data_IF_375427624524
#
_entry.id   IF_375427624524
#
_cell.length_a   1.000
_cell.length_b   1.000
_cell.length_c   1.000
_cell.angle_alpha   90.00
_cell.angle_beta   90.00
_cell.angle_gamma   90.00
#
_symmetry.space_group_name_H-M   'P 1'
#
loop_
_entity.id
_entity.type
_entity.pdbx_description
1 polymer ?
#
# COMPACT_ATOMS: atom_id res chain seq x y z
N UNK A 1 -18.32 -48.14 -40.04
CA UNK A 1 -18.56 -47.81 -38.53
C UNK A 1 -17.49 -46.98 -38.36
N UNK A 2 -18.36 -44.83 -38.11
CA UNK A 2 -17.43 -44.30 -37.90
C UNK A 2 -17.13 -43.80 -36.43
N UNK A 3 -16.31 -44.41 -35.83
CA UNK A 3 -15.93 -43.81 -34.28
C UNK A 3 -15.90 -42.14 -34.16
N UNK A 4 -16.70 -41.56 -33.93
CA UNK A 4 -16.15 -40.08 -33.54
C UNK A 4 -15.60 -39.72 -32.28
N UNK A 5 -14.66 -39.13 -31.80
CA UNK A 5 -13.55 -38.80 -30.62
C UNK A 5 -13.66 -37.73 -30.56
N UNK A 6 -15.12 -37.34 -29.59
CA UNK A 6 -15.54 -35.80 -28.97
C UNK A 6 -14.08 -35.77 -28.39
N UNK A 7 -13.13 -34.33 -28.38
CA UNK A 7 -11.98 -34.32 -27.74
C UNK A 7 -12.49 -32.42 -26.98
N UNK A 8 -12.78 -33.07 -25.61
CA UNK A 8 -13.66 -32.31 -23.96
C UNK A 8 -12.02 -30.91 -24.39
N UNK A 9 -12.35 -29.76 -24.35
CA UNK A 9 -11.64 -28.64 -24.41
C UNK A 9 -11.43 -27.64 -22.85
N UNK A 10 -11.00 -28.58 -22.06
CA UNK A 10 -10.63 -27.54 -20.70
C UNK A 10 -10.02 -26.65 -21.22
N UNK A 11 -11.30 -25.26 -20.67
CA UNK A 11 -11.16 -24.41 -20.58
C UNK A 11 -10.31 -23.69 -19.25
N UNK A 12 -8.98 -23.79 -19.38
CA UNK A 12 -8.18 -23.01 -18.65
C UNK A 12 -8.88 -21.34 -18.76
N UNK A 13 -9.71 -20.85 -17.31
CA UNK A 13 -10.25 -19.40 -16.87
C UNK A 13 -8.84 -19.26 -16.42
N UNK A 14 -7.80 -18.66 -16.62
CA UNK A 14 -6.61 -17.57 -16.09
C UNK A 14 -7.28 -16.15 -15.63
N UNK A 15 -7.66 -16.13 -14.32
CA UNK A 15 -8.43 -14.99 -13.83
C UNK A 15 -6.31 -14.27 -13.46
N UNK A 16 -6.96 -12.92 -14.25
CA UNK A 16 -6.10 -11.99 -14.05
C UNK A 16 -6.78 -11.41 -13.31
N UNK A 17 -5.45 -11.02 -12.29
CA UNK A 17 -5.56 -10.03 -11.25
C UNK A 17 -5.30 -8.75 -12.07
N UNK A 18 -6.31 -8.04 -11.96
CA UNK A 18 -6.25 -6.97 -12.41
C UNK A 18 -5.12 -5.69 -12.18
N UNK A 19 -4.94 -5.16 -12.69
CA UNK A 19 -4.32 -3.91 -12.67
C UNK A 19 -5.25 -2.67 -11.55
N UNK A 20 -6.40 -2.73 -11.34
CA UNK A 20 -7.01 -1.86 -10.87
C UNK A 20 -6.68 -2.58 -8.97
N UNK A 21 -5.93 -3.35 -8.68
CA UNK A 21 -5.72 -3.34 -7.08
C UNK A 21 -4.36 -2.60 -6.88
N UNK A 22 -3.22 -2.43 -8.10
CA UNK A 22 -2.10 -1.81 -8.11
C UNK A 22 -2.21 -0.17 -7.61
N UNK A 23 -2.59 -0.04 -6.05
CA UNK A 23 -2.53 1.56 -5.43
C UNK A 23 -3.77 1.78 -4.77
N UNK A 24 -4.85 0.54 -4.53
CA UNK A 24 -5.93 0.55 -3.29
C UNK A 24 -5.45 0.54 -2.23
N UNK A 25 -6.48 1.23 -1.08
CA UNK A 25 -5.61 1.85 0.34
C UNK A 25 -5.31 0.81 0.72
N UNK A 26 -6.19 -0.54 0.69
CA UNK A 26 -5.57 -2.16 1.10
C UNK A 26 -4.20 -2.88 1.02
N UNK A 27 -3.42 -2.78 -0.27
CA UNK A 27 -2.73 -2.71 -0.77
C UNK A 27 -1.25 -1.82 0.00
N UNK A 28 -1.53 -0.81 -0.28
CA UNK A 28 -0.55 0.44 0.06
C UNK A 28 -0.86 0.05 2.02
N UNK A 29 -1.61 -0.32 2.27
CA UNK A 29 -1.45 -0.81 4.12
C UNK A 29 -0.50 -1.98 4.01
N UNK A 30 -0.89 -3.02 3.36
CA UNK A 30 -0.27 -4.33 3.07
C UNK A 30 1.55 -4.22 3.42
N UNK A 31 1.28 -3.41 2.25
CA UNK A 31 2.96 -2.59 2.17
C UNK A 31 3.60 -2.48 3.23
N UNK A 32 2.55 -1.17 3.81
CA UNK A 32 3.40 -0.65 5.22
C UNK A 32 3.19 -2.10 6.12
N UNK A 33 2.73 -3.23 5.77
CA UNK A 33 3.09 -4.43 6.99
C UNK A 33 1.81 -4.53 7.91
N UNK A 34 0.57 -3.73 7.71
CA UNK A 34 -0.52 -3.92 8.18
C UNK A 34 -1.36 -5.29 7.24
N UNK A 35 -0.94 -6.42 6.99
CA UNK A 35 -1.57 -7.77 6.24
C UNK A 35 -2.80 -8.07 6.98
N UNK A 36 -3.16 -7.52 8.16
CA UNK A 36 -5.07 -7.64 7.95
C UNK A 36 -5.81 -7.28 7.98
N UNK A 37 -5.57 -5.67 6.92
CA UNK A 37 -6.40 -5.13 5.89
C UNK A 37 -6.52 -5.51 4.86
N UNK A 38 -5.46 -5.94 4.15
CA UNK A 38 -4.92 -6.39 3.13
C UNK A 38 -5.90 -8.03 3.22
N UNK A 39 -5.55 -8.53 4.01
CA UNK A 39 -6.25 -10.00 4.42
C UNK A 39 -8.25 -9.73 4.23
N UNK A 40 -8.26 -8.64 4.65
CA UNK A 40 -10.28 -8.63 4.79
C UNK A 40 -10.47 -8.02 3.21
N UNK A 41 -9.51 -7.26 2.45
CA UNK A 41 -9.49 -7.35 1.20
C UNK A 41 -10.23 -8.32 0.37
N UNK A 42 -9.14 -9.12 0.67
CA UNK A 42 -9.11 -10.03 -0.48
C UNK A 42 -10.43 -11.14 0.00
N UNK A 43 -11.14 -10.69 0.78
CA UNK A 43 -12.82 -11.24 0.92
C UNK A 43 -13.61 -10.26 0.34
N UNK A 44 -13.81 -8.91 0.76
CA UNK A 44 -14.36 -7.88 0.01
C UNK A 44 -14.73 -7.61 -1.05
N UNK A 45 -13.11 -7.62 -1.56
CA UNK A 45 -12.95 -7.08 -2.86
C UNK A 45 -13.80 -7.82 -3.94
N UNK A 46 -13.86 -8.91 -3.83
CA UNK A 46 -14.91 -10.29 -5.03
C UNK A 46 -16.37 -9.66 -4.37
N UNK A 47 -16.71 -9.38 -3.46
CA UNK A 47 -18.28 -9.61 -3.48
C UNK A 47 -18.60 -7.52 -3.70
N UNK A 48 -17.47 -6.81 -3.98
CA UNK A 48 -17.76 -5.20 -3.99
C UNK A 48 -17.70 -5.04 -5.98
N UNK A 49 -16.83 -6.01 -6.12
CA UNK A 49 -16.49 -5.32 -7.69
C UNK A 49 -17.20 -6.38 -8.35
N UNK A 50 -17.89 -7.48 -8.05
CA UNK A 50 -18.45 -8.37 -8.79
C UNK A 50 -20.23 -8.64 -8.11
N UNK A 51 -20.39 -9.64 -6.96
CA UNK A 51 -21.43 -10.17 -6.31
C UNK A 51 -22.08 -9.11 -6.39
N UNK A 52 -22.02 -7.93 -6.00
CA UNK A 52 -22.69 -6.97 -5.62
C UNK A 52 -23.68 -6.41 -6.86
N UNK A 53 -22.30 -6.13 -7.78
CA UNK A 53 -23.25 -5.50 -9.20
C UNK A 53 -24.00 -6.56 -9.95
N UNK A 54 -23.80 -7.84 -9.74
CA UNK A 54 -24.34 -9.25 -10.01
C UNK A 54 -25.92 -9.22 -9.08
N UNK A 55 -25.68 -8.73 -7.95
CA UNK A 55 -26.80 -9.32 -7.11
C UNK A 55 -26.65 -10.74 -6.76
N UNK A 56 -25.86 -11.24 -6.62
CA UNK A 56 -25.39 -12.58 -6.07
C UNK A 56 -25.38 -12.61 -4.18
N UNK A 57 -26.97 -12.57 -4.40
CA UNK A 57 -27.66 -12.77 -2.77
C UNK A 57 -27.13 -14.14 -2.18
N UNK A 58 -26.49 -15.09 -2.79
CA UNK A 58 -25.88 -16.05 -2.36
C UNK A 58 -24.72 -16.12 -1.67
N UNK A 59 -23.87 -15.54 -2.76
CA UNK A 59 -22.58 -15.07 -2.17
C UNK A 59 -22.39 -13.83 -1.21
N UNK A 60 -23.24 -12.73 -1.15
CA UNK A 60 -23.68 -11.82 -0.11
C UNK A 60 -23.65 -12.30 0.98
N UNK A 61 -24.73 -13.19 1.39
CA UNK A 61 -25.17 -14.23 2.58
C UNK A 61 -23.80 -15.08 2.93
N UNK A 62 -23.44 -15.34 2.19
CA UNK A 62 -22.27 -16.41 2.99
C UNK A 62 -21.19 -15.72 3.31
N UNK A 63 -20.93 -14.58 2.92
CA UNK A 63 -19.62 -13.41 3.52
C UNK A 63 -20.01 -13.12 4.82
N UNK A 64 -20.99 -13.11 5.27
CA UNK A 64 -21.36 -12.58 6.76
C UNK A 64 -20.42 -13.06 7.98
N UNK A 65 -20.35 -14.57 8.23
CA UNK A 65 -19.35 -15.13 8.94
C UNK A 65 -18.52 -15.16 8.71
N UNK A 66 -17.77 -14.95 7.47
CA UNK A 66 -16.20 -14.64 7.02
C UNK A 66 -15.76 -13.00 7.02
N UNK A 67 -16.36 -12.42 7.67
CA UNK A 67 -16.41 -10.51 8.01
C UNK A 67 -15.94 -10.63 9.14
N UNK A 68 -16.75 -11.22 9.51
CA UNK A 68 -16.55 -11.74 11.83
C UNK A 68 -15.05 -11.98 11.83
N UNK A 69 -15.02 -13.07 11.00
CA UNK A 69 -13.73 -13.78 11.31
C UNK A 69 -12.69 -12.87 11.20
N UNK A 70 -12.31 -12.48 9.94
CA UNK A 70 -11.29 -11.47 9.02
C UNK A 70 -11.20 -10.51 10.43
N UNK A 71 -12.20 -9.67 10.04
CA UNK A 71 -12.27 -8.53 10.95
C UNK A 71 -11.61 -8.48 12.79
N UNK A 72 -11.58 -9.89 13.41
CA UNK A 72 -11.10 -10.24 14.77
C UNK A 72 -9.74 -10.10 14.54
N UNK A 73 -9.08 -9.82 13.14
CA UNK A 73 -7.59 -10.08 13.13
C UNK A 73 -7.12 -8.31 13.03
N UNK A 74 -7.57 -7.50 12.40
CA UNK A 74 -8.25 -6.03 11.92
C UNK A 74 -8.55 -5.49 13.43
N UNK A 75 -9.29 -5.86 14.09
CA UNK A 75 -10.23 -5.36 15.53
C UNK A 75 -8.89 -5.68 16.95
N UNK A 76 -7.77 -6.74 16.58
CA UNK A 76 -6.38 -7.10 17.34
C UNK A 76 -5.01 -6.10 17.10
N UNK A 77 -5.28 -5.36 16.06
CA UNK A 77 -4.18 -4.77 15.33
C UNK A 77 -3.96 -3.62 16.50
N UNK A 78 -1.99 -3.30 16.52
CA UNK A 78 -2.33 -1.98 16.89
C UNK A 78 -0.83 -1.32 16.03
N UNK A 79 -1.57 -0.71 15.50
CA UNK A 79 -0.68 -0.22 14.72
C UNK A 79 0.15 0.99 15.27
N UNK A 80 1.79 1.25 15.05
CA UNK A 80 2.15 2.10 15.71
C UNK A 80 2.14 3.78 14.90
N UNK A 81 1.03 4.35 14.50
CA UNK A 81 0.63 5.59 13.48
C UNK A 81 0.74 6.90 14.50
N UNK A 82 2.39 6.99 13.86
CA UNK A 82 3.07 8.93 14.79
C UNK A 82 1.85 9.84 14.62
N UNK A 83 1.34 9.80 12.84
CA UNK A 83 0.39 11.01 13.26
C UNK A 83 -0.92 11.06 14.23
N UNK A 84 -0.89 12.44 14.85
CA UNK A 84 -2.38 11.63 15.58
C UNK A 84 -3.55 11.90 14.77
N UNK A 85 -3.99 12.98 13.69
CA UNK A 85 -4.97 12.31 13.47
C UNK A 85 -5.28 11.26 12.03
N UNK A 86 -4.15 11.33 11.52
CA UNK A 86 -4.45 9.10 11.17
C UNK A 86 -4.70 8.47 12.15
N UNK A 87 -4.00 8.43 13.43
CA UNK A 87 -4.51 7.74 14.74
C UNK A 87 -5.99 7.11 15.05
N UNK A 88 -6.59 8.98 15.26
CA UNK A 88 -7.88 9.17 15.17
C UNK A 88 -8.39 8.67 14.53
N UNK A 89 -8.23 8.88 13.19
CA UNK A 89 -9.15 8.63 12.00
C UNK A 89 -9.38 7.14 11.81
N UNK A 90 -7.60 6.29 11.85
CA UNK A 90 -8.07 4.90 11.95
C UNK A 90 -8.48 4.26 13.56
N UNK A 91 -8.74 4.85 14.53
CA UNK A 91 -9.52 4.32 15.63
C UNK A 91 -11.13 4.47 15.47
N UNK A 92 -11.37 5.86 15.03
CA UNK A 92 -13.11 6.18 14.65
C UNK A 92 -13.46 5.22 13.14
N UNK A 93 -12.29 5.03 12.45
CA UNK A 93 -12.83 4.09 10.93
C UNK A 93 -12.75 2.59 11.47
N UNK A 94 -12.03 2.16 12.47
CA UNK A 94 -11.99 0.62 12.78
C UNK A 94 -13.49 0.78 13.93
N UNK A 95 -14.02 1.87 14.63
CA UNK A 95 -15.18 1.40 15.37
C UNK A 95 -16.05 1.21 14.29
N UNK A 96 -16.25 2.34 13.58
CA UNK A 96 -17.61 2.25 12.10
C UNK A 96 -17.40 1.06 11.42
N UNK A 97 -15.93 0.34 10.96
CA UNK A 97 -16.01 -0.70 10.61
C UNK A 97 -16.19 -1.98 11.30
N UNK A 98 -16.22 -1.82 12.25
CA UNK A 98 -16.88 -3.05 13.20
C UNK A 98 -18.48 -3.11 13.32
N UNK A 99 -18.47 -1.65 13.54
CA UNK A 99 -20.05 -1.73 13.43
C UNK A 99 -20.73 -2.62 12.47
N UNK A 100 -20.29 -1.83 11.08
CA UNK A 100 -21.18 -2.39 10.23
C UNK A 100 -20.54 -3.95 9.80
N UNK A 101 -19.83 -4.91 10.11
CA UNK A 101 -19.48 -5.81 10.18
C UNK A 101 -20.47 -6.97 11.25
N UNK A 102 -20.70 -6.20 12.14
CA UNK A 102 -21.58 -6.95 12.94
C UNK A 102 -22.85 -6.54 12.37
N UNK A 103 -23.54 -5.33 11.54
CA UNK A 103 -25.16 -5.53 11.11
C UNK A 103 -24.96 -6.44 9.87
N UNK A 104 -23.84 -6.55 8.89
CA UNK A 104 -23.54 -7.30 7.97
C UNK A 104 -23.94 -8.95 7.98
N UNK A 105 -22.81 -9.39 9.56
CA UNK A 105 -22.98 -10.41 9.84
C UNK A 105 -24.39 -10.98 10.25
N UNK A 106 -25.34 -10.29 10.78
CA UNK A 106 -26.58 -10.20 11.35
C UNK A 106 -27.94 -10.32 10.39
N UNK A 107 -27.43 -9.29 9.53
CA UNK A 107 -28.41 -9.58 8.29
C UNK A 107 -28.19 -11.03 7.91
N UNK A 108 -27.08 -11.34 7.61
CA UNK A 108 -26.43 -12.66 6.77
C UNK A 108 -27.16 -13.96 7.92
N UNK A 109 -26.99 -13.69 9.04
CA UNK A 109 -27.38 -14.90 9.80
C UNK A 109 -28.92 -14.93 9.71
N UNK A 110 -29.56 -14.05 9.53
CA UNK A 110 -31.19 -13.67 9.56
C UNK A 110 -31.22 -13.91 7.64
N UNK A 111 -30.44 -14.26 7.24
CA UNK A 111 -30.66 -14.71 5.30
C UNK A 111 -31.81 -13.75 5.22
N UNK A 112 -31.20 -12.49 4.97
CA UNK A 112 -31.96 -11.48 4.56
C UNK A 112 -31.35 -10.52 3.79
N UNK A 113 -31.86 -10.98 2.84
CA UNK A 113 -30.96 -10.79 1.07
C UNK A 113 -30.93 -8.92 0.60
N UNK A 114 -32.00 -8.34 1.25
CA UNK A 114 -31.99 -6.86 1.14
C UNK A 114 -31.14 -6.25 1.78
N UNK A 115 -30.69 -6.67 3.27
CA UNK A 115 -30.17 -5.92 4.22
C UNK A 115 -28.38 -5.73 3.85
N UNK A 116 -28.33 -7.65 3.67
CA UNK A 116 -26.85 -7.71 3.54
C UNK A 116 -26.39 -7.27 1.51
N UNK A 117 -27.51 -6.66 0.77
CA UNK A 117 -27.23 -5.88 -0.29
C UNK A 117 -26.99 -4.65 0.05
N UNK A 118 -27.88 -3.84 0.93
CA UNK A 118 -28.01 -2.08 1.22
C UNK A 118 -26.79 -2.12 2.35
N UNK A 119 -26.25 -2.95 3.03
CA UNK A 119 -25.10 -2.69 4.05
C UNK A 119 -23.81 -2.94 3.41
N UNK A 120 -23.83 -3.53 2.15
CA UNK A 120 -22.43 -4.23 2.02
C UNK A 120 -21.73 -2.32 1.09
N UNK A 121 -22.06 -1.35 0.42
CA UNK A 121 -21.56 -0.59 0.15
C UNK A 121 -21.23 0.08 1.67
N UNK A 122 -21.91 0.56 2.69
CA UNK A 122 -21.16 1.44 3.81
C UNK A 122 -20.08 0.51 4.62
N UNK A 123 -20.34 -1.35 4.62
CA UNK A 123 -19.21 -1.93 4.90
C UNK A 123 -17.52 -1.58 4.49
N UNK A 124 -17.89 -1.36 2.90
CA UNK A 124 -16.92 -1.22 1.88
C UNK A 124 -16.52 0.04 2.21
N UNK A 125 -17.01 1.50 2.40
CA UNK A 125 -16.85 2.59 3.01
C UNK A 125 -16.07 2.65 3.96
N UNK A 126 -16.91 1.99 4.86
CA UNK A 126 -16.03 2.10 6.42
C UNK A 126 -14.55 1.36 6.21
N UNK A 127 -14.43 0.37 5.47
CA UNK A 127 -13.17 -0.33 5.24
C UNK A 127 -12.24 0.34 4.80
N UNK A 128 -12.75 1.10 3.13
CA UNK A 128 -11.84 2.10 2.62
C UNK A 128 -11.23 3.35 3.59
N UNK A 129 -12.07 4.15 4.18
CA UNK A 129 -11.43 4.73 5.06
C UNK A 129 -10.97 4.36 6.05
N UNK A 130 -10.73 3.08 7.10
CA UNK A 130 -9.80 2.05 8.18
C UNK A 130 -8.80 2.53 7.22
N UNK A 131 -8.46 1.75 6.26
CA UNK A 131 -7.35 1.16 5.25
C UNK A 131 -6.53 2.53 5.02
N UNK A 132 -7.14 3.60 4.52
CA UNK A 132 -6.62 4.69 3.98
C UNK A 132 -6.06 5.62 5.13
N UNK A 133 -6.47 5.40 6.90
CA UNK A 133 -5.64 5.52 7.60
C UNK A 133 -4.46 5.30 7.64
N UNK A 134 -4.44 4.03 7.48
CA UNK A 134 -3.16 3.36 7.49
C UNK A 134 -2.24 3.48 6.02
N UNK A 135 -2.80 3.48 4.93
CA UNK A 135 -1.77 4.05 3.74
C UNK A 135 -1.55 5.04 4.08
N UNK A 136 0.35 4.83 3.49
CA UNK A 136 1.25 6.29 3.51
C UNK A 136 0.81 7.17 2.88
N UNK A 137 0.79 8.72 3.47
CA UNK A 137 0.33 9.55 2.86
C UNK A 137 1.47 9.93 1.28
N UNK A 138 1.39 10.13 0.38
CA UNK A 138 1.98 10.76 -0.61
C UNK A 138 2.75 12.49 -0.83
N UNK A 139 3.70 12.04 -0.33
CA UNK A 139 4.39 13.66 -0.91
C UNK A 139 5.53 13.27 -1.76
N UNK A 140 4.55 13.24 -2.84
CA UNK A 140 5.47 12.46 -4.22
C UNK A 140 6.99 12.87 -4.44
N UNK A 141 7.82 14.43 -3.94
CA UNK A 141 9.43 14.41 -4.27
C UNK A 141 9.92 13.53 -3.30
N UNK A 142 9.39 13.56 -2.22
CA UNK A 142 9.65 11.52 -0.94
C UNK A 142 9.73 10.54 -1.62
N UNK A 143 8.56 10.63 -2.50
CA UNK A 143 8.31 9.29 -3.52
C UNK A 143 9.65 8.63 -4.29
N UNK A 144 9.47 10.11 -5.05
CA UNK A 144 10.40 9.99 -6.56
C UNK A 144 12.13 9.76 -5.87
N UNK A 145 12.41 10.12 -4.81
CA UNK A 145 13.30 9.76 -3.90
C UNK A 145 13.72 8.46 -3.20
N UNK A 146 12.45 7.71 -3.43
CA UNK A 146 12.27 6.34 -2.86
C UNK A 146 12.88 5.24 -4.13
N UNK A 147 11.57 5.74 -5.08
CA UNK A 147 11.84 5.15 -6.50
C UNK A 147 13.19 4.92 -7.08
N UNK A 148 13.59 6.30 -7.26
CA UNK A 148 14.98 6.63 -8.10
C UNK A 148 16.45 5.31 -7.19
N UNK A 149 16.07 5.09 -5.67
CA UNK A 149 17.11 4.62 -5.04
C UNK A 149 16.92 3.04 -5.27
N UNK A 150 15.86 2.51 -5.14
CA UNK A 150 15.27 1.21 -5.75
C UNK A 150 15.37 0.96 -7.54
N UNK A 151 15.31 1.62 -7.92
CA UNK A 151 15.82 1.39 -9.71
C UNK A 151 17.09 1.16 -9.35
N UNK A 152 18.17 2.02 -8.91
CA UNK A 152 19.84 1.90 -8.43
C UNK A 152 19.50 0.58 -7.87
N UNK A 153 19.22 0.17 -6.87
CA UNK A 153 19.40 -0.58 -6.72
C UNK A 153 19.22 -2.49 -7.17
N UNK A 154 18.11 -2.34 -7.57
CA UNK A 154 17.37 -3.64 -8.19
C UNK A 154 18.09 -3.51 -9.45
N UNK A 155 17.73 -2.92 -10.45
CA UNK A 155 17.97 -2.73 -11.75
C UNK A 155 19.47 -2.34 -12.50
N UNK A 156 19.88 -1.22 -11.86
CA UNK A 156 21.59 -0.42 -12.63
C UNK A 156 22.45 -1.26 -11.69
N UNK A 157 22.88 -1.34 -10.59
CA UNK A 157 23.94 -1.65 -9.57
C UNK A 157 24.18 -3.10 -9.94
N UNK A 158 22.92 -4.22 -10.12
CA UNK A 158 23.80 -5.56 -10.22
C UNK A 158 24.39 -5.80 -11.28
N UNK A 159 23.74 -5.13 -12.81
CA UNK A 159 24.28 -5.05 -14.14
C UNK A 159 25.78 -3.79 -14.36
N UNK A 160 26.30 -3.14 -12.75
CA UNK A 160 27.04 -2.16 -13.18
C UNK A 160 27.17 -1.40 -14.47
N UNK A 161 26.25 -0.86 -14.41
CA UNK A 161 25.37 -0.19 -15.55
C UNK A 161 26.07 1.13 -15.20
N UNK A 162 27.57 1.74 -15.28
CA UNK A 162 27.52 3.11 -14.53
C UNK A 162 27.36 4.59 -15.19
N UNK A 163 26.59 4.37 -16.63
CA UNK A 163 25.97 5.23 -16.96
C UNK A 163 24.69 5.37 -16.41
N UNK A 164 23.71 4.53 -16.43
CA UNK A 164 22.26 5.01 -15.69
C UNK A 164 22.29 4.83 -13.71
N UNK A 165 23.85 4.29 -13.35
CA UNK A 165 23.92 4.68 -11.82
C UNK A 165 24.30 6.14 -12.26
N UNK A 166 25.34 6.78 -13.06
CA UNK A 166 25.54 8.54 -12.91
C UNK A 166 24.18 9.01 -13.24
N UNK A 167 23.68 8.75 -13.84
CA UNK A 167 22.45 9.15 -14.51
C UNK A 167 21.24 9.55 -13.30
N UNK A 168 20.82 8.40 -12.22
CA UNK A 168 20.15 7.79 -11.41
C UNK A 168 20.91 9.18 -10.00
N UNK A 169 22.36 8.78 -9.60
CA UNK A 169 22.73 9.56 -8.77
C UNK A 169 22.63 11.73 -9.14
N UNK A 170 22.86 11.49 -10.43
CA UNK A 170 22.23 13.39 -10.53
C UNK A 170 20.38 13.24 -10.22
N UNK A 171 20.23 12.42 -10.11
CA UNK A 171 18.43 12.64 -10.27
C UNK A 171 17.85 12.48 -8.94
N UNK A 172 19.03 12.04 -8.23
CA UNK A 172 18.90 11.72 -6.77
C UNK A 172 19.71 13.31 -6.12
N UNK A 173 20.38 13.90 -6.57
CA UNK A 173 21.30 14.93 -6.44
C UNK A 173 20.04 16.19 -6.73
N UNK A 174 19.22 16.18 -7.88
CA UNK A 174 18.56 17.06 -8.07
C UNK A 174 16.86 17.16 -7.18
N UNK A 175 16.74 15.92 -6.93
CA UNK A 175 15.39 15.54 -6.04
C UNK A 175 15.75 15.82 -5.17
N UNK A 176 16.98 15.57 -3.92
CA UNK A 176 17.36 15.91 -2.65
C UNK A 176 17.22 17.80 -2.49
N UNK A 177 17.72 18.50 -3.29
CA UNK A 177 17.09 19.95 -3.26
C UNK A 177 16.19 19.95 -3.87
N UNK A 178 15.30 19.30 -4.65
CA UNK A 178 13.88 19.48 -4.90
C UNK A 178 13.00 19.70 -3.36
N UNK A 179 13.25 18.35 -2.72
CA UNK A 179 12.45 17.71 -1.62
C UNK A 179 13.23 19.32 -0.55
N UNK A 180 13.90 19.59 -0.48
CA UNK A 180 14.95 20.29 0.99
C UNK A 180 14.19 22.03 0.56
N UNK A 181 13.46 22.39 -0.49
CA UNK A 181 13.00 23.65 -0.98
C UNK A 181 11.33 23.52 -0.81
N UNK A 182 10.72 22.05 -0.90
CA UNK A 182 9.33 21.80 -1.14
C UNK A 182 8.48 22.41 -0.19
N UNK A 183 7.70 22.76 -0.72
CA UNK A 183 6.58 23.28 0.40
C UNK A 183 5.67 21.69 1.59
N UNK A 184 6.18 21.94 2.81
CA UNK A 184 5.60 20.11 3.60
C UNK A 184 3.93 20.94 3.24
N UNK A 185 3.54 19.42 3.04
CA UNK A 185 2.31 18.85 3.19
C UNK A 185 1.39 19.76 4.62
N UNK A 186 -0.07 20.24 4.95
CA UNK A 186 -0.12 20.74 6.07
C UNK A 186 0.14 19.75 7.00
N UNK A 187 -0.35 18.45 7.16
CA UNK A 187 -0.20 17.03 8.01
C UNK A 187 1.59 16.73 7.98
N UNK A 188 2.24 17.68 7.44
CA UNK A 188 3.63 17.70 8.20
C UNK A 188 4.50 18.74 8.87
N UNK A 189 3.59 19.97 8.98
CA UNK A 189 4.09 20.98 9.39
C UNK A 189 4.31 21.22 10.91
N UNK A 190 3.44 20.42 12.00
CA UNK A 190 3.59 19.71 12.84
C UNK A 190 5.12 18.80 13.49
N UNK A 191 5.58 18.19 12.02
CA UNK A 191 7.21 17.70 12.32
C UNK A 191 8.39 19.07 11.80
N UNK A 192 8.15 19.52 11.20
CA UNK A 192 8.64 20.60 9.97
C UNK A 192 10.11 20.20 10.98
N UNK A 193 10.65 20.86 11.97
CA UNK A 193 11.82 20.61 12.18
C UNK A 193 12.98 19.57 12.62
N UNK A 194 12.12 18.44 12.69
CA UNK A 194 12.55 17.15 13.09
C UNK A 194 12.64 16.92 11.48
N UNK A 195 11.49 17.14 10.56
CA UNK A 195 11.64 16.04 8.90
C UNK A 195 12.18 16.81 8.48
N UNK A 196 12.95 18.54 8.62
CA UNK A 196 14.07 19.08 8.18
C UNK A 196 15.16 18.40 8.27
N UNK A 197 15.62 18.34 9.29
CA UNK A 197 16.96 18.16 10.37
C UNK A 197 16.88 16.58 9.60
N UNK A 198 16.42 15.35 9.00
CA UNK A 198 16.49 14.05 9.04
C UNK A 198 16.40 14.40 7.10
N UNK A 199 15.86 15.21 6.17
CA UNK A 199 16.29 15.71 5.06
C UNK A 199 17.36 15.79 4.84
N UNK A 200 18.39 17.12 5.55
CA UNK A 200 19.12 17.63 5.17
C UNK A 200 20.01 16.93 5.54
N UNK A 201 19.58 15.49 6.37
CA UNK A 201 21.03 14.38 6.05
C UNK A 201 21.06 13.42 5.06
N UNK A 202 19.99 13.54 4.32
CA UNK A 202 20.26 12.93 2.82
C UNK A 202 21.22 13.32 2.17
N UNK A 203 21.73 14.82 1.71
CA UNK A 203 22.27 15.37 1.20
C UNK A 203 23.84 14.72 0.68
N UNK A 204 24.69 14.85 2.25
CA UNK A 204 25.84 14.25 2.31
C UNK A 204 25.91 12.55 1.62
N UNK A 205 24.89 11.77 1.88
CA UNK A 205 24.70 10.71 1.56
C UNK A 205 24.63 10.41 0.08
N UNK A 206 23.80 11.57 -0.22
CA UNK A 206 23.21 11.90 -1.72
C UNK A 206 24.42 12.05 -3.11
N UNK A 207 25.45 13.20 -2.47
CA UNK A 207 26.94 13.34 -2.56
C UNK A 207 27.98 12.25 -2.65
N UNK A 208 27.66 11.43 -1.48
CA UNK A 208 29.44 10.60 -1.63
C UNK A 208 28.44 9.14 -3.02
N UNK A 209 27.46 8.93 -2.73
CA UNK A 209 26.72 8.06 -3.88
C UNK A 209 26.92 8.91 -5.13
N UNK A 210 27.02 9.89 -5.55
CA UNK A 210 27.83 10.78 -6.74
C UNK A 210 29.25 10.24 -7.14
N UNK A 211 29.97 10.63 -6.09
CA UNK A 211 31.11 10.37 -5.99
C UNK A 211 31.42 9.13 -6.48
N UNK A 212 30.64 7.52 -5.26
CA UNK A 212 31.26 6.59 -5.78
C UNK A 212 30.53 6.25 -7.29
N UNK A 213 29.86 6.77 -7.87
CA UNK A 213 29.87 6.89 -9.34
C UNK A 213 30.74 6.95 -10.56
N UNK A 214 31.41 8.07 -10.32
CA UNK A 214 32.90 9.00 -10.92
C UNK A 214 33.77 7.86 -10.65
N UNK A 215 34.11 7.26 -9.48
CA UNK A 215 34.99 6.00 -9.19
C UNK A 215 34.64 4.78 -9.09
N UNK A 216 33.46 4.63 -9.72
CA UNK A 216 32.97 2.93 -10.15
C UNK A 216 32.83 2.16 -8.91
N UNK A 217 33.56 2.73 -7.48
CA UNK A 217 32.97 1.73 -5.76
C UNK A 217 32.20 1.49 -6.12
N UNK A 218 31.56 0.30 -6.43
CA UNK A 218 30.06 -0.39 -6.69
C UNK A 218 30.03 -0.71 -4.96
N UNK A 219 30.93 -1.64 -4.55
CA UNK A 219 30.82 -2.20 -2.71
C UNK A 219 30.25 -0.62 -1.87
N UNK A 220 31.09 0.32 -2.07
CA UNK A 220 30.63 1.91 -1.09
C UNK A 220 29.68 2.07 -1.88
N UNK A 221 28.82 2.47 -3.31
CA UNK A 221 27.91 2.54 -3.82
C UNK A 221 26.71 1.86 -3.59
N UNK A 222 26.71 0.80 -3.52
CA UNK A 222 25.88 -0.63 -2.99
C UNK A 222 25.16 -0.17 -1.33
N UNK A 223 26.39 0.23 -0.40
CA UNK A 223 26.20 0.21 1.09
C UNK A 223 25.58 1.45 1.07
N UNK A 224 25.76 2.50 0.46
CA UNK A 224 25.06 4.08 0.70
C UNK A 224 23.81 3.89 0.27
N UNK A 225 23.59 3.76 -1.07
CA UNK A 225 22.20 3.72 -1.32
C UNK A 225 21.38 2.75 -0.45
N UNK A 226 21.71 1.40 -0.28
CA UNK A 226 20.70 0.72 1.12
C UNK A 226 20.35 1.80 2.29
N UNK A 227 21.62 2.40 2.81
CA UNK A 227 21.26 3.48 3.59
C UNK A 227 20.25 4.48 3.57
N UNK A 228 20.41 5.22 2.70
CA UNK A 228 19.23 6.21 1.82
C UNK A 228 17.95 5.37 1.65
N UNK A 229 18.02 4.38 0.94
CA UNK A 229 16.69 3.70 1.20
C UNK A 229 15.84 3.22 2.46
N UNK A 230 16.69 2.91 3.58
CA UNK A 230 16.31 2.81 5.19
C UNK A 230 16.08 3.94 5.60
N UNK A 231 16.91 5.00 5.52
CA UNK A 231 16.04 6.54 6.05
C UNK A 231 15.71 7.02 5.18
N UNK A 232 15.22 6.62 4.03
CA UNK A 232 14.07 7.11 3.36
C UNK A 232 12.61 6.29 3.64
N UNK A 233 12.71 4.76 4.00
CA UNK A 233 11.15 4.47 4.24
C UNK A 233 11.00 4.61 5.98
N UNK A 234 12.05 4.87 6.73
CA UNK A 234 11.61 4.93 7.86
C UNK A 234 10.86 6.70 7.80
N UNK A 235 11.42 7.65 7.07
CA UNK A 235 10.82 8.75 7.00
C UNK A 235 9.16 8.88 6.60
N UNK A 236 8.88 7.91 5.45
CA UNK A 236 7.85 7.24 5.13
C UNK A 236 6.91 6.77 6.53
N UNK A 237 7.59 5.73 7.08
CA UNK A 237 7.28 5.05 8.20
C UNK A 237 6.66 6.13 9.92
N UNK A 238 7.84 7.32 9.79
CA UNK A 238 7.35 7.97 10.81
C UNK A 238 6.37 9.12 10.26
N UNK A 239 6.27 9.81 8.86
CA UNK A 239 5.49 11.00 8.71
C UNK A 239 4.74 10.66 7.97
N UNK A 240 4.57 9.34 6.69
CA UNK A 240 3.81 9.49 5.45
C UNK A 240 2.74 8.30 5.78
#
# INVERSE_FOLDING_TARGET
MIRLILACGVLLMSCSASAAEEGCPAEKAGQAGFTAIQSFHHILAPLWHKSWGEKDFDALLAAGPRFKEAFAQVAAMKPEIKNPERRQAFETGRRSFAHWVDLYAEAAAAKNGDSVYTLLPKLHEAFEKTATALSPYEWAPLDKMLRVTKEMLHHHLPDSNWTELSSAADELARNTTALADSTLPEYLTAFKTELRKRLGALQPIVSDISACCEKKDAKKLSKLAHTLRGDLEQIVADYL
#
